data_IF_848207004226
#
_entry.id   IF_848207004226
#
_cell.length_a   1.000
_cell.length_b   1.000
_cell.length_c   1.000
_cell.angle_alpha   90.00
_cell.angle_beta   90.00
_cell.angle_gamma   90.00
#
_symmetry.space_group_name_H-M   'P 1'
#
loop_
_entity.id
_entity.type
_entity.pdbx_description
1 polymer ?
#
# COMPACT_ATOMS: atom_id res chain seq x y z
N UNK A 1 21.04 1.05 31.89
CA UNK A 1 20.06 0.75 32.29
C UNK A 1 18.70 1.68 31.67
N UNK A 2 18.26 1.77 30.99
CA UNK A 2 16.71 2.08 30.96
C UNK A 2 15.69 1.04 30.51
N UNK A 3 15.04 0.06 30.74
CA UNK A 3 14.46 -0.82 30.02
C UNK A 3 12.78 -0.10 29.18
N UNK A 4 12.63 -0.38 28.41
CA UNK A 4 11.88 -0.46 27.77
C UNK A 4 11.34 -2.08 27.39
N UNK A 5 10.68 -2.53 27.92
CA UNK A 5 10.44 -3.97 27.16
C UNK A 5 8.93 -3.95 26.64
N UNK A 6 9.41 -5.16 25.00
CA UNK A 6 8.24 -5.37 24.72
C UNK A 6 7.12 -5.05 23.41
N UNK A 7 7.35 -4.76 22.21
CA UNK A 7 6.77 -5.38 21.47
C UNK A 7 7.01 -6.61 20.46
N UNK A 8 7.22 -7.55 19.64
CA UNK A 8 8.30 -8.44 19.31
C UNK A 8 8.63 -8.36 18.17
N UNK A 9 9.97 -7.86 17.47
CA UNK A 9 10.56 -8.77 16.57
C UNK A 9 11.79 -7.79 16.39
N UNK A 10 13.31 -8.20 16.20
CA UNK A 10 14.07 -7.20 15.89
C UNK A 10 14.22 -7.21 14.53
N UNK A 11 14.22 -6.14 13.88
CA UNK A 11 14.65 -4.57 12.95
C UNK A 11 16.41 -5.68 11.91
N UNK A 12 15.68 -6.04 10.67
CA UNK A 12 16.73 -6.28 10.33
C UNK A 12 16.99 -6.01 8.51
N UNK A 13 17.37 -4.52 8.26
CA UNK A 13 17.42 -4.36 6.91
C UNK A 13 17.63 -4.80 5.73
N UNK A 14 18.71 -5.86 6.19
CA UNK A 14 19.09 -7.04 5.40
C UNK A 14 17.95 -8.29 5.01
N UNK A 15 17.23 -7.99 5.83
CA UNK A 15 15.25 -9.10 5.22
C UNK A 15 14.61 -8.51 4.86
N UNK A 16 14.01 -9.58 3.21
CA UNK A 16 13.32 -8.84 2.50
C UNK A 16 12.35 -8.27 3.27
N UNK A 17 11.08 -8.43 4.58
CA UNK A 17 10.18 -7.80 5.33
C UNK A 17 10.81 -6.46 5.64
N UNK A 18 11.74 -6.72 6.68
CA UNK A 18 12.49 -5.35 6.74
C UNK A 18 12.81 -4.00 5.55
N UNK A 19 13.22 -4.79 4.65
CA UNK A 19 12.78 -3.71 3.18
C UNK A 19 11.99 -3.42 2.58
N UNK A 20 11.14 -4.30 2.83
CA UNK A 20 9.22 -4.06 2.38
C UNK A 20 8.51 -2.84 3.46
N UNK A 21 9.25 -3.17 4.54
CA UNK A 21 8.46 -2.38 5.48
C UNK A 21 9.09 -0.41 5.24
N UNK A 22 10.33 -0.39 4.79
CA UNK A 22 11.10 0.84 4.76
C UNK A 22 10.80 1.29 3.71
N UNK A 23 10.60 0.53 2.51
CA UNK A 23 9.89 1.04 1.01
C UNK A 23 8.57 1.74 1.15
N UNK A 24 7.30 0.81 1.78
CA UNK A 24 6.04 1.48 2.30
C UNK A 24 5.99 2.78 3.11
N UNK A 25 7.22 2.78 4.39
CA UNK A 25 7.51 3.68 4.79
C UNK A 25 7.86 4.63 4.51
N UNK A 26 8.31 5.37 3.38
CA UNK A 26 9.32 6.20 2.22
C UNK A 26 8.21 6.42 1.74
N UNK A 27 7.31 6.14 0.92
CA UNK A 27 6.24 6.29 0.48
C UNK A 27 4.92 6.94 1.41
N UNK A 28 4.53 6.67 2.30
CA UNK A 28 3.71 7.61 3.61
C UNK A 28 3.90 8.27 3.93
N UNK A 29 5.79 8.76 3.77
CA UNK A 29 6.39 9.78 4.18
C UNK A 29 6.11 11.01 3.29
N UNK A 30 6.21 10.67 2.04
CA UNK A 30 6.31 11.54 0.73
C UNK A 30 4.69 12.33 0.22
N UNK A 31 3.32 11.13 1.04
CA UNK A 31 2.24 10.98 1.00
C UNK A 31 1.56 11.97 2.38
N UNK A 32 2.32 12.35 3.45
CA UNK A 32 1.87 12.72 4.87
C UNK A 32 2.61 13.88 4.64
N UNK A 33 3.79 14.37 4.05
CA UNK A 33 4.54 15.75 3.84
C UNK A 33 3.22 16.91 2.27
N UNK A 34 3.15 15.89 1.29
CA UNK A 34 1.87 16.28 0.36
C UNK A 34 0.53 16.84 1.10
N UNK A 35 0.13 15.99 2.28
CA UNK A 35 -1.01 16.41 2.56
C UNK A 35 -1.05 17.53 3.35
N UNK A 36 -0.31 17.70 4.20
CA UNK A 36 0.64 19.09 4.98
C UNK A 36 0.92 20.22 3.99
N UNK A 37 1.36 20.15 3.04
CA UNK A 37 1.56 21.22 1.80
C UNK A 37 0.13 21.68 1.50
N UNK A 38 -0.71 20.73 1.27
CA UNK A 38 -2.39 21.17 0.75
C UNK A 38 -3.41 21.57 1.66
N UNK A 39 -2.68 21.30 3.09
CA UNK A 39 -3.56 22.09 3.81
C UNK A 39 -3.38 23.17 4.04
N UNK A 40 -2.07 23.37 4.09
CA UNK A 40 -1.61 25.63 4.22
C UNK A 40 -1.46 25.95 3.60
N UNK A 41 -1.69 25.37 1.97
CA UNK A 41 -1.89 26.07 0.66
C UNK A 41 -2.99 26.61 0.99
N UNK A 42 -4.30 25.07 1.55
CA UNK A 42 -5.72 25.65 1.22
C UNK A 42 -6.12 26.79 2.26
N UNK A 43 -5.53 27.21 3.43
CA UNK A 43 -5.56 27.95 4.35
C UNK A 43 -5.03 28.94 3.98
N UNK A 44 -3.67 29.45 3.19
CA UNK A 44 -3.20 30.73 1.98
C UNK A 44 -4.27 31.22 1.10
N UNK A 45 -4.83 30.43 0.72
CA UNK A 45 -5.92 30.67 -0.32
C UNK A 45 -7.14 31.22 0.33
N UNK A 46 -7.76 30.69 0.77
CA UNK A 46 -8.97 30.93 1.41
C UNK A 46 -8.90 32.32 2.16
N UNK A 47 -7.47 33.12 2.89
CA UNK A 47 -7.33 33.61 3.45
C UNK A 47 -6.71 35.36 2.51
N UNK A 48 -6.82 34.98 0.74
CA UNK A 48 -6.40 35.21 -0.30
C UNK A 48 -4.65 35.64 -0.72
N UNK A 49 -4.41 34.87 0.28
CA UNK A 49 -2.75 34.93 0.02
C UNK A 49 -2.14 34.76 -1.14
N UNK A 50 -2.41 34.04 -1.76
CA UNK A 50 -1.91 32.85 -2.85
C UNK A 50 -3.38 33.18 -3.74
N UNK A 51 -3.07 32.43 -4.83
CA UNK A 51 -3.97 32.29 -6.01
C UNK A 51 -3.99 30.62 -5.88
N UNK A 52 -5.42 30.57 -6.70
CA UNK A 52 -6.12 29.20 -7.00
C UNK A 52 -4.41 27.92 -7.50
N UNK A 53 -4.10 28.76 -8.64
CA UNK A 53 -2.89 27.81 -9.19
C UNK A 53 -1.82 27.69 -8.29
N UNK A 54 -1.50 28.53 -7.21
CA UNK A 54 -0.47 28.53 -6.22
C UNK A 54 -0.70 27.36 -5.29
N UNK A 55 -1.98 27.30 -5.09
CA UNK A 55 -2.72 26.46 -3.88
C UNK A 55 -2.08 24.76 -4.50
N UNK A 56 -2.59 25.03 -5.60
CA UNK A 56 -3.16 23.66 -6.65
C UNK A 56 -1.37 23.02 -6.77
N UNK A 57 -0.11 23.92 -6.48
CA UNK A 57 1.05 23.68 -6.62
C UNK A 57 1.51 22.35 -5.67
N UNK A 58 1.98 21.10 -5.71
CA UNK A 58 2.34 20.40 -4.58
C UNK A 58 3.67 19.68 -5.17
N UNK A 59 4.63 19.67 -4.83
CA UNK A 59 5.91 18.94 -5.79
C UNK A 59 5.79 17.50 -5.01
N UNK A 60 5.13 17.32 -3.66
CA UNK A 60 5.22 16.10 -3.20
C UNK A 60 4.61 15.51 -3.94
N UNK A 61 3.16 15.84 -3.91
CA UNK A 61 1.86 15.24 -4.78
C UNK A 61 2.43 14.61 -6.00
N UNK A 62 2.94 15.59 -6.64
CA UNK A 62 3.29 15.55 -8.06
C UNK A 62 4.70 14.49 -8.11
N UNK A 63 5.61 14.11 -7.42
CA UNK A 63 6.87 12.97 -6.95
C UNK A 63 6.26 12.26 -6.53
N UNK A 64 4.70 11.73 -5.85
CA UNK A 64 4.21 10.71 -5.28
C UNK A 64 3.44 10.11 -6.91
N UNK A 65 2.60 10.69 -7.69
CA UNK A 65 1.95 10.90 -8.59
C UNK A 65 2.76 9.78 -9.53
N UNK A 66 4.38 10.26 -9.70
CA UNK A 66 5.10 9.95 -10.50
C UNK A 66 6.13 8.62 -10.24
N UNK A 67 5.76 8.45 -8.65
CA UNK A 67 6.55 7.49 -8.35
C UNK A 67 6.22 6.30 -8.94
N UNK A 68 7.18 5.25 -8.97
CA UNK A 68 7.07 4.04 -9.07
C UNK A 68 7.30 3.21 -7.72
N UNK A 69 5.92 1.97 -7.29
CA UNK A 69 5.51 1.25 -6.23
C UNK A 69 6.28 -0.05 -6.23
N UNK A 70 7.57 0.28 -5.70
CA UNK A 70 8.45 -1.19 -5.40
C UNK A 70 7.46 -1.77 -4.34
N UNK A 71 6.85 -2.87 -4.41
CA UNK A 71 5.87 -3.44 -3.10
C UNK A 71 6.44 -5.03 -3.22
N UNK A 72 7.44 -5.37 -3.73
CA UNK A 72 8.05 -6.93 -3.43
C UNK A 72 9.40 -7.07 -4.63
N UNK A 73 10.28 -8.09 -4.65
CA UNK A 73 11.07 -8.21 -5.42
C UNK A 73 10.46 -9.56 -5.93
N UNK A 74 11.33 -9.98 -7.01
CA UNK A 74 11.07 -10.94 -7.81
C UNK A 74 12.36 -11.51 -8.13
N UNK A 75 12.23 -13.00 -7.69
CA UNK A 75 13.76 -13.56 -8.06
C UNK A 75 13.96 -13.62 -9.05
N UNK A 76 14.91 -13.21 -9.79
CA UNK A 76 15.19 -13.09 -11.42
C UNK A 76 15.31 -14.65 -11.91
N UNK A 77 15.91 -15.47 -11.47
CA UNK A 77 16.30 -16.97 -11.56
C UNK A 77 15.07 -17.68 -11.52
N UNK A 78 14.03 -17.33 -10.78
CA UNK A 78 12.58 -18.26 -10.67
C UNK A 78 11.52 -17.66 -11.17
N UNK A 79 11.29 -16.51 -10.86
CA UNK A 79 10.23 -15.53 -11.70
C UNK A 79 9.47 -15.36 -10.18
N UNK A 80 9.96 -15.93 -9.21
CA UNK A 80 8.66 -15.99 -7.92
C UNK A 80 9.62 -14.49 -7.11
N UNK A 81 7.86 -14.29 -6.88
CA UNK A 81 7.60 -13.22 -5.77
C UNK A 81 7.96 -12.88 -4.20
N UNK A 82 8.70 -12.14 -3.82
CA UNK A 82 9.10 -12.10 -1.89
C UNK A 82 7.59 -12.01 -0.85
N UNK A 83 6.58 -12.76 -0.97
CA UNK A 83 5.55 -12.57 -0.82
C UNK A 83 5.85 -11.85 0.61
N UNK A 84 6.76 -12.02 1.53
CA UNK A 84 7.01 -11.46 2.57
C UNK A 84 7.15 -10.10 2.69
N UNK A 85 8.57 -9.81 1.81
CA UNK A 85 8.14 -8.55 1.41
C UNK A 85 6.82 -7.51 0.97
N UNK A 86 6.18 -8.43 0.19
CA UNK A 86 4.84 -8.05 -0.11
C UNK A 86 3.88 -7.82 1.34
N UNK A 87 3.90 -8.58 2.07
CA UNK A 87 3.27 -8.34 3.18
C UNK A 87 3.59 -7.27 4.33
N UNK A 88 4.93 -7.25 4.72
CA UNK A 88 5.23 -6.13 5.31
C UNK A 88 5.04 -4.76 4.61
N UNK A 89 5.43 -4.33 3.38
CA UNK A 89 4.76 -3.36 2.45
C UNK A 89 3.37 -3.15 2.99
N UNK A 90 2.61 -4.12 2.62
CA UNK A 90 1.02 -4.00 2.60
C UNK A 90 0.63 -3.53 3.83
N UNK A 91 1.43 -4.51 5.32
CA UNK A 91 1.31 -3.94 6.57
C UNK A 91 1.30 -2.64 6.93
N UNK A 92 1.99 -1.59 6.47
CA UNK A 92 2.67 -0.34 6.95
C UNK A 92 1.87 0.66 6.03
N UNK A 93 1.52 0.36 5.02
CA UNK A 93 0.40 0.92 4.17
C UNK A 93 -0.47 0.50 4.83
N UNK A 94 -1.34 -0.33 5.26
CA UNK A 94 -3.00 -0.05 5.89
C UNK A 94 -2.30 0.22 7.31
N UNK A 95 -2.01 -0.01 7.99
CA UNK A 95 -1.74 0.64 9.23
C UNK A 95 -1.14 2.18 9.48
N UNK A 96 -1.21 2.68 7.94
CA UNK A 96 -0.76 4.08 7.95
C UNK A 96 -2.51 4.57 7.64
N UNK A 97 -3.56 4.06 7.27
CA UNK A 97 -4.84 4.26 6.80
C UNK A 97 -5.58 4.01 8.22
N UNK A 98 -5.13 2.75 8.65
CA UNK A 98 -6.15 2.43 10.04
C UNK A 98 -6.09 3.50 10.92
N UNK A 99 -7.24 3.92 11.47
CA UNK A 99 -7.15 5.35 12.17
C UNK A 99 -7.24 5.15 13.54
N UNK A 100 -7.84 3.58 13.50
CA UNK A 100 -8.15 3.26 15.48
C UNK A 100 -7.36 1.82 15.26
N UNK A 101 -6.34 1.82 14.76
CA UNK A 101 -4.94 0.97 14.74
C UNK A 101 -5.44 -0.06 15.57
N UNK A 102 -6.36 -1.03 15.18
CA UNK A 102 -7.48 -2.22 14.98
C UNK A 102 -6.32 -3.00 14.45
N UNK A 103 -5.28 -2.84 13.06
CA UNK A 103 -4.95 -3.64 12.07
C UNK A 103 -5.78 -4.14 10.91
N UNK A 104 -7.16 -3.49 11.10
CA UNK A 104 -7.84 -3.74 10.09
C UNK A 104 -8.52 -2.63 9.84
N UNK A 105 -8.06 -2.32 8.26
CA UNK A 105 -8.82 -1.21 7.70
C UNK A 105 -10.54 -1.47 6.84
N UNK A 106 -11.51 -1.06 7.44
CA UNK A 106 -12.48 -1.20 6.78
C UNK A 106 -12.67 -0.70 5.28
N UNK A 107 -13.68 -2.03 4.90
CA UNK A 107 -13.71 -1.71 3.54
C UNK A 107 -13.79 -0.33 2.84
N UNK A 108 -14.72 0.52 3.53
CA UNK A 108 -15.13 1.25 3.37
C UNK A 108 -14.09 2.80 3.05
N UNK A 109 -13.08 2.48 4.29
CA UNK A 109 -12.07 3.62 4.30
C UNK A 109 -11.09 3.49 2.55
N UNK A 110 -11.00 2.60 2.20
CA UNK A 110 -10.42 2.57 0.82
C UNK A 110 -11.80 2.93 -0.67
N UNK A 111 -13.04 3.40 0.12
CA UNK A 111 -14.20 3.76 -1.14
C UNK A 111 -14.06 2.29 -1.99
N UNK A 112 -14.32 2.64 -3.59
CA UNK A 112 -14.81 1.84 -4.50
C UNK A 112 -13.88 1.22 -4.37
N UNK A 113 -12.43 1.07 -4.16
CA UNK A 113 -11.76 -0.19 -4.28
C UNK A 113 -11.68 -1.09 -3.68
N UNK A 114 -12.00 -0.60 -1.98
CA UNK A 114 -11.55 -1.12 -1.35
C UNK A 114 -13.06 -2.58 -1.36
N UNK A 115 -14.17 -2.23 -1.17
CA UNK A 115 -15.47 -2.99 -1.69
C UNK A 115 -15.71 -4.22 -2.36
N UNK A 116 -14.27 -4.00 -3.53
CA UNK A 116 -13.88 -4.88 -4.60
C UNK A 116 -12.82 -5.82 -4.04
N UNK A 117 -12.22 -5.25 -3.35
CA UNK A 117 -10.89 -6.18 -2.56
C UNK A 117 -11.47 -7.14 -1.44
N UNK A 118 -12.64 -6.11 -0.69
CA UNK A 118 -13.37 -7.29 -0.01
C UNK A 118 -14.29 -8.27 -0.24
N UNK A 119 -14.36 -8.64 -1.65
CA UNK A 119 -15.23 -9.58 -1.92
C UNK A 119 -14.37 -10.47 -2.64
N UNK A 120 -12.93 -10.68 -2.36
CA UNK A 120 -12.38 -11.98 -2.30
C UNK A 120 -13.05 -12.94 -1.46
N UNK A 121 -12.97 -12.45 0.10
CA UNK A 121 -13.35 -13.16 1.14
C UNK A 121 -14.32 -11.97 2.02
N UNK A 122 -15.82 -11.91 1.93
CA UNK A 122 -16.30 -10.56 2.42
C UNK A 122 -16.96 -10.89 3.81
N UNK A 123 -16.42 -9.91 4.35
CA UNK A 123 -16.35 -9.80 6.24
C UNK A 123 -15.83 -8.40 6.27
N UNK A 124 -16.58 -7.29 4.96
CA UNK A 124 -16.15 -6.20 6.00
C UNK A 124 -14.94 -5.34 5.62
N UNK A 125 -13.64 -6.40 5.91
CA UNK A 125 -12.06 -5.89 6.32
C UNK A 125 -10.92 -6.10 5.08
N UNK A 126 -10.26 -5.37 4.92
CA UNK A 126 -9.03 -5.01 4.22
C UNK A 126 -8.19 -5.60 5.23
N UNK A 127 -7.54 -7.10 4.75
CA UNK A 127 -6.33 -7.71 5.42
C UNK A 127 -4.87 -7.68 4.50
N UNK A 128 -3.86 -7.41 5.14
CA UNK A 128 -2.71 -7.38 4.56
C UNK A 128 -2.57 -8.30 2.72
N UNK A 129 -3.12 -9.49 3.24
CA UNK A 129 -3.43 -10.13 2.37
C UNK A 129 -3.97 -9.73 1.33
N UNK A 130 -5.38 -9.46 1.59
CA UNK A 130 -6.18 -9.10 0.48
C UNK A 130 -5.86 -7.46 -0.32
N UNK A 131 -5.19 -6.55 0.24
CA UNK A 131 -4.33 -5.73 0.19
C UNK A 131 -3.45 -5.79 -0.73
N UNK A 132 -2.80 -7.10 -0.81
CA UNK A 132 -1.24 -7.07 -1.51
C UNK A 132 -1.48 -7.90 -2.84
N UNK A 133 -2.85 -8.90 -2.66
CA UNK A 133 -3.65 -9.51 -4.07
C UNK A 133 -3.95 -7.95 -5.33
N UNK A 134 -4.35 -6.99 -4.41
CA UNK A 134 -4.35 -6.20 -5.41
C UNK A 134 -3.47 -5.04 -5.67
N UNK A 135 -2.02 -5.26 -4.82
CA UNK A 135 -0.61 -4.75 -5.50
C UNK A 135 -0.38 -5.69 -6.49
N UNK A 136 -0.67 -6.93 -6.37
CA UNK A 136 -0.14 -8.12 -7.64
C UNK A 136 -1.00 -7.63 -8.66
N UNK A 137 -2.13 -7.93 -8.64
CA UNK A 137 -3.22 -7.41 -9.89
C UNK A 137 -2.64 -6.51 -10.53
N UNK A 138 -2.55 -5.22 -9.84
CA UNK A 138 -2.06 -3.86 -10.64
C UNK A 138 -0.82 -4.10 -11.41
N UNK A 139 0.19 -4.73 -10.71
CA UNK A 139 1.58 -4.67 -11.41
C UNK A 139 1.79 -6.06 -12.70
N UNK A 140 0.50 -7.18 -12.68
CA UNK A 140 -0.15 -7.64 -13.92
C UNK A 140 -0.39 -7.34 -14.86
N UNK A 141 -0.47 -6.05 -14.89
CA UNK A 141 -1.22 -5.36 -16.27
C UNK A 141 -0.79 -5.07 -17.32
N UNK A 142 0.44 -4.57 -16.87
CA UNK A 142 1.33 -4.89 -18.29
C UNK A 142 2.55 -6.02 -18.24
N UNK A 143 3.80 -5.55 -17.03
CA UNK A 143 5.26 -6.26 -17.00
C UNK A 143 4.89 -6.83 -15.22
N UNK A 144 4.66 -8.00 -14.68
CA UNK A 144 5.25 -8.59 -13.43
C UNK A 144 6.57 -8.81 -13.70
N UNK A 145 6.68 -7.46 -12.54
CA UNK A 145 8.34 -7.07 -12.05
C UNK A 145 8.20 -6.40 -10.31
N UNK A 146 7.43 -6.77 -9.85
CA UNK A 146 7.40 -5.99 -8.28
C UNK A 146 7.21 -4.73 -8.28
N UNK A 147 6.85 -3.68 -9.24
CA UNK A 147 7.22 -2.89 -9.38
C UNK A 147 5.81 -1.83 -9.85
N UNK A 148 5.05 -0.95 -9.20
CA UNK A 148 3.78 -0.78 -10.14
C UNK A 148 4.04 1.12 -10.55
N UNK A 149 3.70 1.60 -11.94
CA UNK A 149 3.51 2.55 -12.31
C UNK A 149 2.30 2.93 -12.13
N UNK A 150 2.95 4.77 -12.40
CA UNK A 150 1.29 4.96 -12.09
C UNK A 150 0.27 4.79 -13.20
N UNK A 151 0.89 4.40 -14.72
CA UNK A 151 0.14 3.75 -15.53
C UNK A 151 -0.43 2.04 -14.84
N UNK A 152 0.01 1.60 -14.63
CA UNK A 152 -0.43 0.25 -14.14
C UNK A 152 -2.00 0.59 -12.68
N UNK A 153 -1.44 1.15 -11.67
CA UNK A 153 -2.21 1.96 -10.84
C UNK A 153 -3.67 2.51 -11.55
N UNK A 154 -2.96 3.22 -12.40
CA UNK A 154 -4.65 3.97 -13.30
C UNK A 154 -5.63 2.80 -14.19
N UNK A 155 -4.69 2.07 -14.63
CA UNK A 155 -5.75 1.45 -15.54
C UNK A 155 -6.17 -0.27 -14.70
N UNK A 156 -5.69 -0.85 -13.52
CA UNK A 156 -6.42 -1.05 -12.37
C UNK A 156 -7.67 -0.86 -12.20
N UNK A 157 -7.56 0.33 -11.46
CA UNK A 157 -8.65 1.46 -11.12
C UNK A 157 -9.76 1.38 -12.42
N UNK A 158 -9.09 1.85 -13.85
CA UNK A 158 -10.15 1.77 -14.62
C UNK A 158 -10.69 0.61 -15.10
N UNK A 159 -9.69 -0.83 -15.29
CA UNK A 159 -10.44 -2.09 -15.05
C UNK A 159 -11.31 -2.25 -13.84
N UNK A 160 -11.66 -1.73 -12.68
CA UNK A 160 -11.77 -1.99 -11.82
C UNK A 160 -13.44 -1.59 -11.84
N UNK A 161 -13.28 0.01 -12.14
CA UNK A 161 -14.82 0.71 -12.04
C UNK A 161 -15.31 0.11 -13.52
N UNK A 162 -14.93 -0.60 -14.72
CA UNK A 162 -16.06 -0.89 -15.56
C UNK A 162 -16.53 -2.38 -15.86
N UNK A 163 -14.98 -2.92 -15.20
CA UNK A 163 -15.28 -4.52 -15.11
C UNK A 163 -15.02 -4.96 -13.73
N UNK A 164 -15.68 -4.57 -12.74
CA UNK A 164 -15.63 -4.84 -11.31
C UNK A 164 -15.59 -6.76 -11.05
N UNK A 165 -16.18 -7.30 -11.78
CA UNK A 165 -16.96 -9.04 -12.09
C UNK A 165 -14.82 -9.56 -12.18
N UNK A 166 -14.89 -9.28 -13.33
CA UNK A 166 -13.14 -9.80 -13.36
C UNK A 166 -12.39 -9.46 -12.70
N UNK A 167 -12.11 -8.37 -12.37
CA UNK A 167 -11.27 -8.28 -10.99
C UNK A 167 -11.36 -8.36 -9.76
N UNK A 168 -12.36 -8.53 -9.48
CA UNK A 168 -13.03 -10.07 -8.09
C UNK A 168 -12.25 -11.09 -8.58
N UNK A 169 -12.56 -11.44 -9.79
CA UNK A 169 -12.16 -13.39 -9.82
C UNK A 169 -10.64 -12.98 -9.92
N UNK A 170 -10.14 -12.17 -10.70
CA UNK A 170 -8.53 -12.05 -10.73
C UNK A 170 -7.67 -12.22 -9.31
N UNK A 171 -8.52 -11.09 -8.45
CA UNK A 171 -8.13 -10.81 -7.15
C UNK A 171 -8.61 -12.23 -6.27
N UNK A 172 -9.47 -13.09 -6.42
CA UNK A 172 -9.35 -13.95 -5.78
C UNK A 172 -8.27 -15.50 -6.28
N UNK A 173 -8.41 -15.61 -7.84
CA UNK A 173 -7.32 -16.02 -8.40
C UNK A 173 -5.82 -16.24 -7.54
N UNK A 174 -5.39 -14.64 -7.38
CA UNK A 174 -4.06 -14.46 -6.89
C UNK A 174 -3.84 -14.67 -5.19
N UNK A 175 -4.84 -14.68 -4.76
CA UNK A 175 -5.29 -14.85 -3.12
C UNK A 175 -5.29 -16.49 -2.99
N UNK A 176 -5.97 -17.13 -3.57
CA UNK A 176 -5.76 -18.47 -3.37
C UNK A 176 -4.95 -19.06 -3.80
N UNK A 177 -4.00 -18.65 -4.71
CA UNK A 177 -3.12 -19.90 -5.53
C UNK A 177 -1.57 -19.38 -5.02
N UNK A 178 -1.45 -17.84 -4.48
CA UNK A 178 -0.31 -17.91 -3.59
C UNK A 178 -0.91 -18.35 -1.94
N UNK A 179 -1.61 -18.63 -2.07
CA UNK A 179 -2.35 -18.93 -0.62
C UNK A 179 -1.76 -17.94 0.61
N UNK A 180 -2.47 -17.01 0.59
CA UNK A 180 -1.77 -15.57 0.99
C UNK A 180 -2.66 -15.17 2.58
N UNK A 181 -3.85 -16.40 2.86
CA UNK A 181 -4.26 -16.65 4.20
C UNK A 181 -3.32 -17.03 5.05
N UNK A 182 -3.09 -18.15 4.46
CA UNK A 182 -2.16 -19.14 5.55
C UNK A 182 -0.73 -18.42 6.07
N UNK A 183 -0.23 -17.95 5.41
CA UNK A 183 1.18 -17.00 5.05
C UNK A 183 0.66 -15.73 5.97
N UNK A 184 -0.61 -15.15 5.88
CA UNK A 184 -0.64 -14.08 6.67
C UNK A 184 -0.87 -14.60 7.95
N UNK A 185 -1.74 -15.75 8.27
CA UNK A 185 -1.52 -16.42 9.81
C UNK A 185 -0.39 -16.52 10.61
N UNK A 186 0.53 -16.77 9.99
CA UNK A 186 2.43 -17.05 10.39
C UNK A 186 3.22 -16.20 10.28
N UNK A 187 2.58 -15.45 9.67
CA UNK A 187 3.70 -13.59 9.12
C UNK A 187 3.63 -12.89 10.36
N UNK A 188 4.45 -12.14 10.88
CA UNK A 188 4.84 -11.12 11.98
C UNK A 188 5.25 -9.97 11.38
N UNK A 189 5.00 -8.77 11.02
CA UNK A 189 5.18 -7.64 10.83
C UNK A 189 5.96 -7.08 11.53
N UNK A 190 7.16 -6.84 10.61
CA UNK A 190 8.42 -5.55 11.35
C UNK A 190 8.12 -4.37 11.71
N UNK A 191 8.31 -3.92 12.30
CA UNK A 191 7.89 -2.32 12.70
C UNK A 191 9.30 -1.60 12.01
N UNK A 192 8.40 -0.10 11.41
CA UNK A 192 9.67 0.45 10.53
C UNK A 192 9.93 0.87 11.76
N UNK A 193 11.12 1.94 11.13
CA UNK A 193 12.13 2.52 12.26
C UNK A 193 11.54 3.92 11.86
N UNK A 194 11.63 4.47 13.41
CA UNK A 194 11.45 5.71 13.66
C UNK A 194 12.77 6.40 13.04
N UNK A 195 13.24 6.74 12.49
CA UNK A 195 14.08 8.02 12.56
C UNK A 195 14.25 9.31 12.99
#
# INVERSE_FOLDING_TARGET
MLLINNLYGEYDSETPEGRGANAASNLMKYFAEGKKIASENAKKLVKGIITMDEACKNSAIEKFSRAYIPYTEINEESGEINLEYGMAFSTIYLNSLDRDNDGVLPAEELGPIGHIIDQIEPDGKITKSKFLSWLIFQDCINVYNGIISPQEAARAVIWAANDPVFVIEKLKEIYYRLNLKAREESFRSPEPVRG
#
